data_IF_102211901563
#
_entry.id   IF_102211901563
#
_cell.length_a   1.000
_cell.length_b   1.000
_cell.length_c   1.000
_cell.angle_alpha   90.00
_cell.angle_beta   90.00
_cell.angle_gamma   90.00
#
_symmetry.space_group_name_H-M   'P 1'
#
loop_
_entity.id
_entity.type
_entity.pdbx_description
1 polymer ?
#
# COMPACT_ATOMS: atom_id res chain seq x y z
N UNK A 1 -2.81 -10.97 -20.72
CA UNK A 1 -4.04 -11.35 -18.91
C UNK A 1 -2.89 -12.14 -18.48
N UNK A 2 -1.72 -12.82 -18.75
CA UNK A 2 -0.90 -13.95 -17.83
C UNK A 2 -0.10 -12.64 -16.99
N UNK A 3 0.23 -11.75 -17.81
CA UNK A 3 1.49 -10.72 -17.04
C UNK A 3 0.44 -9.91 -15.87
N UNK A 4 -0.82 -10.01 -15.67
CA UNK A 4 -1.68 -8.93 -14.60
C UNK A 4 -1.86 -9.82 -13.14
N UNK A 5 -1.53 -11.40 -13.68
CA UNK A 5 -1.68 -12.84 -12.59
C UNK A 5 -0.43 -12.50 -11.74
N UNK A 6 0.40 -12.25 -12.72
CA UNK A 6 1.93 -12.36 -12.14
C UNK A 6 1.88 -11.17 -11.16
N UNK A 7 1.85 -10.03 -11.27
CA UNK A 7 1.75 -8.97 -10.31
C UNK A 7 0.66 -8.70 -9.18
N UNK A 8 -0.54 -10.21 -9.33
CA UNK A 8 -1.45 -9.60 -8.24
C UNK A 8 -1.15 -11.18 -7.27
N UNK A 9 -0.39 -11.94 -8.25
CA UNK A 9 0.21 -12.58 -7.50
C UNK A 9 1.82 -12.54 -6.47
N UNK A 10 2.31 -11.30 -6.88
CA UNK A 10 3.69 -10.37 -6.50
C UNK A 10 2.93 -9.90 -5.36
N UNK A 11 1.95 -9.02 -5.61
CA UNK A 11 1.40 -7.90 -4.67
C UNK A 11 0.45 -9.30 -3.16
N UNK A 12 0.10 -9.83 -3.52
CA UNK A 12 -0.75 -10.72 -2.34
C UNK A 12 0.31 -11.98 -1.52
N UNK A 13 1.80 -11.83 -2.18
CA UNK A 13 2.64 -12.41 -1.59
C UNK A 13 3.57 -11.52 -0.46
N UNK A 14 3.79 -9.96 -1.07
CA UNK A 14 4.25 -9.18 -0.67
C UNK A 14 3.54 -8.50 0.57
N UNK A 15 2.14 -8.30 0.29
CA UNK A 15 1.17 -7.99 1.23
C UNK A 15 0.73 -9.10 2.70
N UNK A 16 0.70 -10.24 2.21
CA UNK A 16 0.65 -11.38 3.15
C UNK A 16 1.61 -11.28 4.37
N UNK A 17 3.06 -10.95 3.96
CA UNK A 17 4.54 -11.14 4.39
C UNK A 17 4.61 -10.02 5.24
N UNK A 18 3.57 -8.71 5.32
CA UNK A 18 3.40 -7.48 6.37
C UNK A 18 2.15 -7.60 6.72
N UNK A 19 1.20 -8.48 6.36
CA UNK A 19 -0.06 -8.44 7.74
C UNK A 19 -0.80 -7.80 6.90
N UNK A 20 -0.66 -7.35 5.67
CA UNK A 20 -2.19 -6.72 4.78
C UNK A 20 -2.71 -8.71 3.80
N UNK A 21 -3.95 -8.95 4.76
CA UNK A 21 -5.03 -9.78 3.83
C UNK A 21 -5.79 -9.49 2.85
N UNK A 22 -5.97 -10.46 2.18
CA UNK A 22 -6.70 -10.06 1.15
C UNK A 22 -8.45 -10.02 1.80
N UNK A 23 -9.02 -9.04 1.32
CA UNK A 23 -10.42 -9.14 2.27
C UNK A 23 -11.90 -8.68 1.39
N UNK A 24 -11.13 -8.68 0.01
CA UNK A 24 -12.70 -8.59 -1.00
C UNK A 24 -12.27 -8.85 -2.27
N UNK A 25 -13.86 -9.62 -2.38
CA UNK A 25 -14.12 -10.54 -3.76
C UNK A 25 -13.21 -9.49 -4.75
N UNK A 26 -13.03 -10.45 -5.95
CA UNK A 26 -11.93 -9.88 -6.83
C UNK A 26 -13.34 -9.57 -8.16
N UNK A 27 -12.82 -7.69 -8.38
CA UNK A 27 -13.02 -7.77 -9.52
C UNK A 27 -12.84 -7.41 -10.93
N UNK A 28 -14.30 -7.19 -11.96
CA UNK A 28 -13.33 -7.45 -13.31
C UNK A 28 -11.86 -6.75 -13.74
N UNK A 29 -11.96 -5.64 -12.78
CA UNK A 29 -10.55 -5.03 -12.95
C UNK A 29 -9.74 -4.43 -12.17
N UNK A 30 -9.86 -5.38 -11.11
CA UNK A 30 -8.60 -5.04 -10.02
C UNK A 30 -9.17 -5.87 -8.81
N UNK A 31 -8.50 -5.32 -7.31
CA UNK A 31 -8.36 -6.39 -6.45
C UNK A 31 -8.33 -5.34 -5.32
N UNK A 32 -8.33 -5.71 -4.03
CA UNK A 32 -8.09 -4.63 -2.60
C UNK A 32 -8.02 -5.95 -1.41
N UNK A 33 -6.87 -5.12 -0.78
CA UNK A 33 -6.19 -6.09 -0.03
C UNK A 33 -6.46 -4.53 1.78
N UNK A 34 -6.41 -5.48 2.15
CA UNK A 34 -6.61 -4.80 3.92
C UNK A 34 -6.29 -5.53 5.21
N UNK A 35 -5.18 -4.54 6.13
CA UNK A 35 -4.32 -4.58 7.19
C UNK A 35 -4.60 -4.11 8.30
N UNK A 36 -4.12 -3.66 9.11
CA UNK A 36 -4.79 -3.21 10.44
C UNK A 36 -4.30 -1.51 10.05
N UNK A 37 -3.07 -1.37 9.14
CA UNK A 37 -3.11 0.30 9.35
C UNK A 37 -2.83 1.05 7.88
N UNK A 38 -2.97 -0.52 6.59
CA UNK A 38 -3.03 -0.20 5.74
C UNK A 38 -3.73 -0.55 4.70
N UNK A 39 -4.47 -0.10 3.67
CA UNK A 39 -5.18 -0.68 2.46
C UNK A 39 -4.37 -0.62 1.13
N UNK A 40 -4.38 -1.72 -0.02
CA UNK A 40 -3.93 -1.44 -1.20
C UNK A 40 -4.67 -2.11 -1.91
N UNK A 41 -5.90 -0.94 -2.98
CA UNK A 41 -6.55 -1.53 -4.45
C UNK A 41 -5.35 -1.30 -5.09
N UNK A 42 -5.16 -2.48 -6.19
CA UNK A 42 -5.14 -2.57 -7.28
C UNK A 42 -5.74 -2.56 -8.54
N UNK A 43 -5.87 -1.40 -9.52
CA UNK A 43 -7.00 -1.20 -10.56
C UNK A 43 -6.17 -1.59 -11.71
N UNK A 44 -6.15 -2.62 -12.58
CA UNK A 44 -5.92 -2.82 -14.13
C UNK A 44 -6.46 -2.18 -14.95
N UNK A 45 -5.41 -0.77 -15.77
CA UNK A 45 -5.96 -0.18 -16.20
C UNK A 45 -6.02 -0.42 -18.25
N UNK A 46 -7.40 -0.50 -18.65
CA UNK A 46 -7.39 -1.25 -20.54
C UNK A 46 -6.22 -0.86 -21.20
N UNK A 47 -5.75 0.08 -21.50
CA UNK A 47 -5.64 0.65 -22.25
C UNK A 47 -4.02 2.02 -21.73
N UNK A 48 -2.94 2.21 -22.02
CA UNK A 48 -1.51 3.03 -21.45
C UNK A 48 -2.16 4.71 -22.25
N UNK A 49 -2.80 5.35 -21.50
CA UNK A 49 -3.53 6.64 -22.20
C UNK A 49 -3.88 7.76 -20.73
N UNK A 50 -3.91 8.80 -21.17
CA UNK A 50 -4.44 9.66 -20.21
C UNK A 50 -5.70 9.48 -19.45
N UNK A 51 -6.46 9.66 -20.37
CA UNK A 51 -7.82 9.24 -19.88
C UNK A 51 -8.14 7.93 -19.54
N UNK A 52 -7.53 6.98 -19.49
CA UNK A 52 -7.90 5.93 -19.24
C UNK A 52 -7.37 5.83 -17.13
N UNK A 53 -6.17 6.59 -17.91
CA UNK A 53 -5.40 6.32 -16.47
C UNK A 53 -6.58 7.42 -15.48
N UNK A 54 -7.24 8.39 -15.81
CA UNK A 54 -7.47 9.51 -15.33
C UNK A 54 -9.01 8.91 -14.35
N UNK A 55 -9.78 7.99 -15.74
CA UNK A 55 -11.27 7.69 -14.81
C UNK A 55 -10.73 6.03 -14.39
N UNK A 56 -9.75 5.35 -14.30
CA UNK A 56 -9.44 4.18 -13.26
C UNK A 56 -9.18 4.89 -11.61
N UNK A 57 -8.24 5.84 -12.13
CA UNK A 57 -7.67 6.84 -10.52
C UNK A 57 -9.09 7.29 -9.75
N UNK A 58 -10.03 7.84 -10.46
CA UNK A 58 -11.13 8.66 -9.97
C UNK A 58 -11.78 7.76 -9.62
N UNK A 59 -12.62 6.34 -10.41
CA UNK A 59 -13.04 5.57 -9.92
C UNK A 59 -13.05 4.44 -8.96
N UNK A 60 -11.15 4.23 -8.74
CA UNK A 60 -11.05 3.41 -7.46
C UNK A 60 -10.22 4.31 -6.25
N UNK A 61 -10.52 5.53 -6.77
CA UNK A 61 -10.19 6.45 -5.24
C UNK A 61 -10.82 6.68 -4.57
N UNK A 62 -12.33 6.91 -5.43
CA UNK A 62 -13.44 6.75 -4.72
C UNK A 62 -14.09 5.64 -3.63
N UNK A 63 -13.68 4.38 -4.44
CA UNK A 63 -14.10 3.02 -3.92
C UNK A 63 -12.97 2.95 -2.86
N UNK A 64 -11.81 2.88 -2.72
CA UNK A 64 -10.80 2.93 -1.62
C UNK A 64 -11.42 4.04 -0.49
N UNK A 65 -11.90 5.20 -0.64
CA UNK A 65 -11.74 6.36 0.41
C UNK A 65 -13.03 5.87 0.93
N UNK A 66 -14.39 5.35 0.66
CA UNK A 66 -15.75 4.57 1.45
C UNK A 66 -15.12 3.51 2.61
N UNK A 67 -13.98 2.62 1.52
CA UNK A 67 -13.72 1.46 2.28
C UNK A 67 -12.59 2.24 3.38
N UNK A 68 -11.64 2.95 3.51
CA UNK A 68 -10.85 3.47 4.25
C UNK A 68 -11.51 3.89 5.76
N UNK A 69 -12.44 4.68 4.79
CA UNK A 69 -13.48 5.75 5.98
C UNK A 69 -14.17 4.64 7.07
N UNK A 70 -14.67 3.30 6.46
CA UNK A 70 -16.04 2.47 6.91
C UNK A 70 -14.76 1.87 8.16
N UNK A 71 -13.75 1.45 7.67
CA UNK A 71 -12.41 0.97 8.61
C UNK A 71 -11.98 1.57 9.79
N UNK A 72 -11.57 2.73 9.46
CA UNK A 72 -11.29 3.57 10.03
C UNK A 72 -12.29 3.84 11.55
N UNK A 73 -13.28 3.94 11.31
CA UNK A 73 -14.86 4.28 12.00
C UNK A 73 -14.77 3.18 12.73
N UNK A 74 -14.72 1.70 12.14
CA UNK A 74 -14.66 0.80 12.70
C UNK A 74 -13.64 0.13 14.06
N UNK A 75 -12.12 1.04 13.46
CA UNK A 75 -11.42 0.40 14.30
C UNK A 75 -10.54 1.99 15.07
N UNK A 76 -10.87 3.17 14.83
CA UNK A 76 -10.52 4.33 15.70
C UNK A 76 -9.32 4.08 15.44
N UNK A 77 -8.87 4.30 14.27
CA UNK A 77 -7.34 4.28 13.63
C UNK A 77 -7.06 4.57 12.43
N UNK A 78 -6.53 5.76 11.99
CA UNK A 78 -5.58 5.87 10.40
C UNK A 78 -4.92 4.92 9.74
N UNK A 79 -5.88 4.86 8.95
CA UNK A 79 -4.88 3.97 7.47
C UNK A 79 -4.68 4.55 6.60
N UNK A 80 -3.45 4.20 6.13
CA UNK A 80 -2.97 4.57 4.72
C UNK A 80 -3.33 3.63 3.54
N UNK A 81 -4.25 4.66 2.93
CA UNK A 81 -4.19 4.50 1.72
C UNK A 81 -3.56 3.91 0.51
N UNK A 82 -3.57 3.49 -0.32
CA UNK A 82 -2.24 3.11 -2.01
C UNK A 82 -3.55 2.75 -2.69
N UNK A 83 -3.30 3.36 -4.05
CA UNK A 83 -3.70 2.55 -5.16
C UNK A 83 -2.84 2.66 -6.11
N UNK A 84 -2.78 1.23 -6.84
CA UNK A 84 -1.90 1.04 -7.62
C UNK A 84 -2.76 1.07 -9.15
N UNK A 85 -2.00 1.42 -9.95
CA UNK A 85 -2.88 1.89 -11.23
C UNK A 85 -1.90 0.71 -12.36
N UNK A 86 -1.96 0.01 -12.72
CA UNK A 86 -1.05 -1.07 -13.28
C UNK A 86 -1.66 -1.22 -14.87
N UNK A 87 -0.36 -0.49 -15.87
CA UNK A 87 -0.78 0.01 -17.17
C UNK A 87 -0.40 -1.04 -17.90
N UNK A 88 -1.15 -1.70 -19.09
CA UNK A 88 -0.77 -3.47 -19.78
C UNK A 88 0.67 -3.00 -20.46
N UNK A 89 1.19 -1.48 -21.50
CA UNK A 89 2.76 -1.57 -21.58
C UNK A 89 3.50 -0.43 -20.97
N UNK A 90 4.56 -0.27 -20.90
CA UNK A 90 5.48 0.73 -20.98
C UNK A 90 5.09 2.31 -21.55
N UNK A 91 4.66 3.44 -20.51
CA UNK A 91 4.46 4.23 -21.37
C UNK A 91 5.60 5.40 -21.88
N UNK A 92 4.70 5.88 -22.80
CA UNK A 92 6.02 6.78 -23.70
C UNK A 92 6.37 8.04 -23.44
N UNK A 93 7.03 9.36 -23.18
CA UNK A 93 7.65 10.20 -22.68
C UNK A 93 6.26 10.98 -22.11
N UNK A 94 5.35 11.45 -22.62
CA UNK A 94 4.24 12.25 -22.53
C UNK A 94 3.76 11.59 -21.43
N UNK A 95 3.22 10.46 -21.65
CA UNK A 95 2.30 9.66 -20.43
C UNK A 95 3.22 9.51 -19.27
N UNK A 96 4.70 9.61 -19.11
CA UNK A 96 5.31 9.41 -18.22
C UNK A 96 5.45 10.27 -17.13
N UNK A 97 5.02 12.11 -18.07
CA UNK A 97 4.61 13.00 -17.27
C UNK A 97 3.49 13.42 -16.67
N UNK A 98 2.40 12.97 -16.98
CA UNK A 98 1.34 12.79 -16.34
C UNK A 98 1.59 11.74 -15.49
N UNK A 99 2.23 10.33 -15.25
CA UNK A 99 2.40 9.14 -14.28
C UNK A 99 2.53 10.36 -13.18
N UNK A 100 3.60 11.54 -13.41
CA UNK A 100 4.11 12.02 -12.37
C UNK A 100 3.22 12.89 -11.22
N UNK A 101 2.73 13.60 -11.96
CA UNK A 101 1.43 14.34 -11.81
C UNK A 101 0.68 13.54 -10.83
N UNK A 102 -0.03 12.33 -11.54
CA UNK A 102 -0.84 11.43 -10.78
C UNK A 102 -0.13 11.08 -9.45
N UNK A 103 1.04 10.59 -8.94
CA UNK A 103 1.98 9.83 -8.27
C UNK A 103 2.36 11.19 -7.13
N UNK A 104 2.50 12.51 -7.44
CA UNK A 104 2.79 13.55 -6.32
C UNK A 104 1.26 14.20 -5.81
N UNK A 105 -0.16 13.54 -6.58
CA UNK A 105 -1.39 13.82 -6.02
C UNK A 105 -1.51 13.12 -4.71
N UNK A 106 -1.20 13.16 -3.55
CA UNK A 106 -1.70 12.29 -2.53
C UNK A 106 -2.64 12.65 -1.98
N UNK A 107 -3.97 13.29 -2.38
CA UNK A 107 -5.01 13.39 -1.86
C UNK A 107 -5.70 12.17 -1.84
N UNK A 108 -6.24 11.29 -0.41
CA UNK A 108 -7.29 10.56 -0.10
C UNK A 108 -6.27 9.34 0.07
N UNK A 109 -5.19 9.14 -0.89
CA UNK A 109 -4.39 7.94 -1.01
C UNK A 109 -3.12 8.49 -1.60
N UNK A 110 -1.71 7.77 -2.08
CA UNK A 110 -1.00 7.74 -2.28
C UNK A 110 -1.20 6.77 -3.75
N UNK A 111 -0.40 6.88 -4.85
CA UNK A 111 -0.67 6.46 -5.60
C UNK A 111 0.42 6.21 -6.59
N UNK A 112 -0.03 4.82 -6.92
CA UNK A 112 1.57 4.52 -7.80
C UNK A 112 0.88 4.10 -9.09
N UNK A 113 1.61 4.36 -10.52
CA UNK A 113 1.64 3.80 -11.81
C UNK A 113 2.89 2.64 -12.27
N UNK A 114 2.56 1.77 -11.92
CA UNK A 114 3.19 0.40 -12.23
C UNK A 114 2.88 -0.25 -13.78
N UNK A 115 3.98 -0.66 -14.78
CA UNK A 115 4.10 -1.40 -15.87
C UNK A 115 5.16 -2.48 -16.03
N UNK A 116 4.79 -3.65 -17.02
CA UNK A 116 5.75 -4.29 -16.71
C UNK A 116 7.05 -3.56 -17.63
N UNK A 117 7.91 -4.63 -17.17
CA UNK A 117 9.24 -4.16 -17.74
C UNK A 117 9.66 -5.22 -19.08
N UNK A 118 10.65 -5.21 -19.54
CA UNK A 118 11.06 -6.60 -20.61
C UNK A 118 11.81 -7.61 -20.28
N UNK A 119 11.48 -8.56 -18.90
CA UNK A 119 11.95 -9.07 -17.94
C UNK A 119 11.12 -10.61 -17.85
N UNK A 120 11.68 -11.31 -18.06
CA UNK A 120 10.97 -12.70 -17.69
C UNK A 120 10.80 -12.87 -16.31
N UNK A 121 11.30 -12.27 -15.10
CA UNK A 121 11.65 -12.40 -13.56
C UNK A 121 10.36 -11.97 -13.30
N UNK A 122 8.98 -11.95 -12.37
CA UNK A 122 7.85 -11.74 -12.65
C UNK A 122 8.40 -10.54 -11.45
N UNK A 123 9.43 -10.46 -10.35
CA UNK A 123 9.89 -9.21 -9.49
C UNK A 123 10.21 -8.22 -10.24
N UNK A 124 11.03 -8.80 -11.04
CA UNK A 124 11.74 -7.59 -11.94
C UNK A 124 11.62 -6.83 -13.13
N UNK A 125 9.96 -7.73 -13.53
CA UNK A 125 9.26 -6.80 -14.52
C UNK A 125 7.93 -6.20 -14.13
N UNK A 126 7.99 -6.15 -12.93
CA UNK A 126 7.42 -5.35 -11.84
C UNK A 126 8.07 -4.23 -10.82
N UNK A 127 9.02 -4.09 -11.50
CA UNK A 127 9.99 -3.16 -10.46
C UNK A 127 8.93 -2.16 -9.67
N UNK A 128 8.50 -1.39 -10.13
CA UNK A 128 8.15 -0.51 -9.90
C UNK A 128 6.82 -0.41 -8.36
N UNK A 129 6.88 -1.70 -8.52
CA UNK A 129 6.02 -2.48 -6.81
C UNK A 129 6.30 -2.02 -5.93
N UNK A 130 7.86 -1.96 -5.79
CA UNK A 130 8.77 -1.69 -4.79
C UNK A 130 8.48 -0.46 -4.02
N UNK A 131 8.05 0.28 -5.02
CA UNK A 131 8.22 1.79 -4.68
C UNK A 131 6.59 2.47 -3.66
N UNK A 132 5.77 0.79 -3.51
CA UNK A 132 4.65 0.93 -2.82
C UNK A 132 5.30 0.26 -1.16
N UNK A 133 5.24 1.89 -0.83
CA UNK A 133 5.79 1.88 0.91
C UNK A 133 5.26 0.61 1.79
N UNK A 134 3.43 0.38 1.60
CA UNK A 134 3.00 -0.60 2.30
C UNK A 134 2.85 -1.89 1.85
N UNK A 135 3.60 -2.54 0.86
CA UNK A 135 4.27 -3.70 0.56
C UNK A 135 5.68 -4.09 1.14
N UNK A 136 6.41 -3.26 1.77
CA UNK A 136 7.65 -3.66 2.51
C UNK A 136 9.06 -3.32 1.73
N UNK A 137 10.43 -3.27 1.60
CA UNK A 137 11.41 -3.27 1.17
C UNK A 137 11.45 -4.84 0.92
N UNK A 138 12.30 -5.06 -0.48
CA UNK A 138 12.44 -6.40 -0.51
C UNK A 138 13.62 -6.41 0.15
N UNK A 139 13.60 -7.63 0.93
CA UNK A 139 14.84 -8.20 2.08
C UNK A 139 16.11 -7.48 1.33
N UNK A 140 16.76 -6.83 1.21
CA UNK A 140 18.32 -6.77 1.03
C UNK A 140 19.16 -7.11 1.78
N UNK A 141 19.81 -7.87 1.25
CA UNK A 141 21.01 -8.63 2.01
C UNK A 141 21.93 -7.71 3.32
N UNK A 142 22.05 -6.42 2.57
CA UNK A 142 22.52 -5.49 2.96
C UNK A 142 21.50 -5.33 4.58
N UNK A 143 20.20 -4.71 4.46
CA UNK A 143 19.69 -4.76 5.70
C UNK A 143 19.41 -5.97 6.33
N UNK A 144 19.53 -7.48 6.16
CA UNK A 144 19.35 -8.17 7.25
C UNK A 144 20.57 -8.07 8.65
N UNK A 145 21.23 -7.19 8.07
CA UNK A 145 21.88 -6.73 9.21
C UNK A 145 21.55 -5.66 10.43
N UNK A 146 21.05 -6.53 11.36
CA UNK A 146 19.89 -5.80 12.12
C UNK A 146 19.74 -4.60 12.47
N UNK A 147 18.66 -3.97 12.20
CA UNK A 147 18.68 -2.51 12.62
C UNK A 147 18.76 -2.86 14.24
N UNK A 148 19.78 -2.06 14.39
CA UNK A 148 20.22 -1.77 16.04
C UNK A 148 19.03 -1.07 16.62
N UNK A 149 17.85 -1.46 17.27
CA UNK A 149 16.90 -0.47 18.12
C UNK A 149 17.70 -0.01 18.93
N UNK A 150 17.85 1.36 19.18
CA UNK A 150 18.33 2.28 20.00
C UNK A 150 17.62 1.28 21.41
N UNK A 151 18.44 0.98 22.83
CA UNK A 151 17.75 0.38 23.73
C UNK A 151 16.67 1.53 24.41
N UNK A 152 15.48 0.85 24.12
CA UNK A 152 14.33 1.86 24.18
C UNK A 152 15.16 1.56 26.50
N UNK A 153 14.21 2.56 27.43
CA UNK A 153 14.39 2.63 28.49
C UNK A 153 13.32 1.92 29.27
N UNK A 154 12.85 1.55 30.62
CA UNK A 154 11.55 0.73 30.67
C UNK A 154 10.19 1.03 30.25
N UNK A 155 10.23 2.67 30.27
CA UNK A 155 9.07 3.48 30.37
C UNK A 155 8.68 3.76 28.35
N UNK A 156 9.68 3.60 28.17
CA UNK A 156 9.46 3.56 26.61
C UNK A 156 9.11 2.26 25.86
N UNK A 157 9.24 1.42 26.36
CA UNK A 157 9.33 0.24 26.34
C UNK A 157 8.07 -0.53 26.09
N UNK A 158 7.49 -0.21 27.52
CA UNK A 158 6.04 -0.03 28.12
C UNK A 158 5.15 0.54 27.12
N UNK A 159 5.21 2.03 26.89
CA UNK A 159 4.95 2.87 25.81
C UNK A 159 4.49 2.10 24.68
N UNK A 160 5.86 1.36 23.84
CA UNK A 160 5.97 0.83 22.59
C UNK A 160 5.02 -0.50 22.68
N UNK A 161 4.88 -1.25 23.62
CA UNK A 161 4.22 -2.55 23.49
C UNK A 161 2.78 -2.32 24.18
N UNK A 162 2.12 -1.07 24.51
CA UNK A 162 0.87 -0.55 24.41
C UNK A 162 0.44 -0.17 22.86
N UNK A 163 1.28 0.44 21.99
CA UNK A 163 0.89 1.33 20.85
C UNK A 163 1.24 -0.39 19.88
N UNK A 164 1.75 -1.44 19.93
CA UNK A 164 2.08 -2.24 19.23
C UNK A 164 0.12 -3.79 19.69
N UNK A 165 0.49 -3.37 20.67
CA UNK A 165 -0.55 -4.30 20.77
C UNK A 165 -1.81 -3.50 20.50
N UNK A 166 -2.25 -2.32 20.89
CA UNK A 166 -3.49 -1.63 20.62
C UNK A 166 -3.62 -0.49 20.10
N UNK A 167 -2.55 -0.44 18.82
CA UNK A 167 -2.95 1.07 18.19
C UNK A 167 -2.10 2.36 19.09
N UNK A 168 -1.54 3.69 18.53
CA UNK A 168 -1.50 4.42 19.15
C UNK A 168 -2.13 5.19 19.86
N UNK A 169 -3.70 5.25 19.29
CA UNK A 169 -4.56 6.27 19.65
C UNK A 169 -5.26 5.76 20.98
N UNK A 170 -5.64 4.51 20.65
CA UNK A 170 -5.69 3.89 22.18
C UNK A 170 -4.73 3.53 23.34
N UNK A 171 -3.23 3.37 22.75
CA UNK A 171 -2.75 3.62 24.01
C UNK A 171 -2.38 4.96 24.69
N UNK A 172 -2.55 5.66 23.51
CA UNK A 172 -2.28 7.54 24.18
C UNK A 172 -3.75 7.33 25.08
N UNK A 173 -5.04 7.00 24.66
CA UNK A 173 -5.95 7.57 25.42
C UNK A 173 -5.79 6.67 26.72
N UNK A 174 -5.32 5.22 26.68
CA UNK A 174 -4.92 4.49 27.79
C UNK A 174 -3.98 5.48 29.04
N UNK A 175 -2.78 5.93 28.44
CA UNK A 175 -1.56 6.76 29.03
C UNK A 175 -2.50 8.06 30.05
N UNK A 176 -3.00 8.27 28.91
CA UNK A 176 -3.72 9.46 29.65
C UNK A 176 -4.92 9.30 30.97
N UNK A 177 -5.10 8.17 30.49
CA UNK A 177 -6.40 8.11 31.99
C UNK A 177 -5.80 7.26 32.79
N UNK A 178 -4.36 6.64 33.07
CA UNK A 178 -3.76 5.93 34.07
C UNK A 178 -3.11 6.91 34.96
N UNK A 179 -2.98 8.57 33.79
CA UNK A 179 -1.80 9.52 34.44
C UNK A 179 -0.36 9.36 34.76
N UNK A 180 0.65 10.14 34.85
CA UNK A 180 2.27 9.82 35.00
C UNK A 180 2.19 8.97 36.32
N UNK A 181 2.93 7.60 36.15
CA UNK A 181 3.35 6.81 37.42
C UNK A 181 4.73 7.88 37.67
#
# INVERSE_FOLDING_TARGET
MRSFEELIDLIERYAKAVGIDRRFPAESDGRIWAGRYAQIALCIVKESSIDAIRDAKESWQQKLDELLIRQEQANLTVIDGYLILALPDCPDDRLRTYIREVEMDTFICRKHVVWPEKEDVAEVKWRRIFKVTALGLPPSPELAGGVNMPALSESQNSIWNHIREMGPGRAAARILSEGPE
#
